data_IF_850868777703
#
_entry.id   IF_850868777703
#
_cell.length_a   1.000
_cell.length_b   1.000
_cell.length_c   1.000
_cell.angle_alpha   90.00
_cell.angle_beta   90.00
_cell.angle_gamma   90.00
#
_symmetry.space_group_name_H-M   'P 1'
#
loop_
_entity.id
_entity.type
_entity.pdbx_description
1 polymer ?
#
# COMPACT_ATOMS: atom_id res chain seq x y z
N UNK A 1 8.08 -8.60 -25.45
CA UNK A 1 7.75 -7.41 -24.95
C UNK A 1 8.17 -7.64 -23.24
N UNK A 2 8.62 -6.41 -23.10
CA UNK A 2 9.65 -6.27 -21.62
C UNK A 2 9.18 -7.25 -20.42
N UNK A 3 9.44 -7.49 -19.10
CA UNK A 3 9.09 -7.76 -18.05
C UNK A 3 7.63 -6.89 -17.48
N UNK A 4 7.11 -7.57 -16.84
CA UNK A 4 6.11 -7.12 -15.78
C UNK A 4 6.12 -6.61 -14.89
N UNK A 5 6.15 -5.32 -14.11
CA UNK A 5 6.45 -5.21 -12.92
C UNK A 5 6.62 -5.96 -11.93
N UNK A 6 5.80 -7.15 -11.50
CA UNK A 6 6.26 -8.06 -10.52
C UNK A 6 7.54 -8.71 -11.25
N UNK A 7 7.64 -9.41 -12.24
CA UNK A 7 9.34 -9.99 -12.99
C UNK A 7 10.25 -9.47 -12.13
N UNK A 8 10.14 -7.78 -12.64
CA UNK A 8 11.07 -6.58 -12.29
C UNK A 8 11.65 -6.56 -11.11
N UNK A 9 10.39 -6.63 -10.32
CA UNK A 9 10.52 -6.09 -8.81
C UNK A 9 11.22 -7.50 -8.27
N UNK A 10 11.09 -8.85 -8.60
CA UNK A 10 11.64 -10.07 -7.91
C UNK A 10 12.69 -10.02 -8.60
N UNK A 11 13.02 -9.45 -9.67
CA UNK A 11 14.77 -10.22 -10.20
C UNK A 11 15.16 -8.83 -9.55
N UNK A 12 15.17 -7.87 -9.29
CA UNK A 12 16.02 -6.53 -8.62
C UNK A 12 16.22 -6.78 -7.35
N UNK A 13 14.58 -7.58 -6.21
CA UNK A 13 15.01 -8.29 -5.34
C UNK A 13 15.90 -9.59 -5.24
N UNK A 14 16.16 -10.40 -5.93
CA UNK A 14 17.49 -11.25 -6.17
C UNK A 14 18.69 -10.51 -6.53
N UNK A 15 18.48 -9.44 -6.52
CA UNK A 15 19.93 -8.40 -7.09
C UNK A 15 20.78 -8.84 -8.50
N UNK A 16 19.55 -9.61 -9.36
CA UNK A 16 19.86 -9.49 -10.60
C UNK A 16 19.29 -8.22 -11.16
N UNK A 17 20.07 -8.36 -12.72
CA UNK A 17 20.07 -7.08 -13.56
C UNK A 17 18.52 -6.96 -14.15
N UNK A 18 17.32 -6.48 -14.05
CA UNK A 18 16.43 -6.26 -14.86
C UNK A 18 16.07 -5.53 -16.42
N UNK A 19 15.25 -5.57 -16.92
CA UNK A 19 15.39 -4.85 -17.91
C UNK A 19 15.10 -3.04 -18.00
N UNK A 20 14.91 -2.98 -17.06
CA UNK A 20 15.36 -1.43 -16.39
C UNK A 20 15.00 -1.43 -15.18
N UNK A 21 15.16 -0.28 -14.23
CA UNK A 21 15.52 -0.30 -12.61
C UNK A 21 13.78 -0.14 -12.62
N UNK A 22 13.90 -0.51 -11.42
CA UNK A 22 12.31 -0.64 -10.97
C UNK A 22 11.82 0.84 -10.37
N UNK A 23 11.24 1.52 -11.18
CA UNK A 23 10.37 2.99 -10.87
C UNK A 23 8.97 2.86 -10.00
N UNK A 24 8.92 4.18 -9.14
CA UNK A 24 7.64 4.76 -8.46
C UNK A 24 7.73 5.84 -8.48
N UNK A 25 6.66 6.69 -9.00
CA UNK A 25 6.86 8.20 -8.71
C UNK A 25 5.65 8.61 -7.77
N UNK A 26 5.45 9.32 -6.87
CA UNK A 26 4.91 9.95 -6.05
C UNK A 26 4.24 11.78 -6.39
N UNK A 27 3.30 12.03 -6.41
CA UNK A 27 2.66 13.24 -7.02
C UNK A 27 2.25 14.38 -5.81
N UNK A 28 2.70 15.30 -5.67
CA UNK A 28 1.98 16.02 -4.83
C UNK A 28 0.38 16.43 -4.98
N UNK A 29 -0.36 16.52 -4.03
CA UNK A 29 -2.18 16.95 -4.01
C UNK A 29 -2.25 17.30 -5.16
N UNK A 30 -1.74 18.57 -5.69
CA UNK A 30 -2.21 19.34 -6.45
C UNK A 30 -1.58 18.58 -8.11
N UNK A 31 -0.79 17.77 -8.55
CA UNK A 31 -0.33 17.34 -9.39
C UNK A 31 -1.37 15.98 -9.73
N UNK A 32 -1.51 14.96 -8.33
CA UNK A 32 -2.25 14.10 -8.24
C UNK A 32 -3.63 14.26 -8.97
N UNK A 33 -4.74 15.29 -8.32
CA UNK A 33 -5.50 15.80 -9.14
C UNK A 33 -6.12 16.03 -9.92
N UNK A 34 -4.57 16.80 -10.80
CA UNK A 34 -4.78 16.90 -12.24
C UNK A 34 -4.53 15.82 -12.72
N UNK A 35 -3.69 14.90 -12.76
CA UNK A 35 -3.47 13.65 -13.32
C UNK A 35 -5.03 12.71 -13.21
N UNK A 36 -5.79 12.54 -12.41
CA UNK A 36 -6.65 11.72 -12.06
C UNK A 36 -7.72 12.57 -12.97
N UNK A 37 -8.09 13.82 -13.41
CA UNK A 37 -8.68 14.54 -13.61
C UNK A 37 -8.78 13.58 -15.49
N UNK A 38 -7.26 14.04 -15.68
CA UNK A 38 -6.66 13.53 -16.88
C UNK A 38 -7.38 12.38 -17.38
N UNK A 39 -7.24 11.14 -16.55
CA UNK A 39 -7.41 9.75 -16.96
C UNK A 39 -8.14 9.17 -16.16
N UNK A 40 -9.81 9.94 -15.79
CA UNK A 40 -10.67 9.26 -14.85
C UNK A 40 -11.34 8.56 -15.96
N UNK A 41 -11.11 8.30 -17.53
CA UNK A 41 -11.88 7.16 -17.90
C UNK A 41 -11.04 6.19 -17.58
N UNK A 42 -10.13 6.06 -18.01
CA UNK A 42 -9.01 4.61 -17.39
C UNK A 42 -8.85 4.70 -16.29
N UNK A 43 -8.94 4.90 -15.61
CA UNK A 43 -9.06 4.85 -13.89
C UNK A 43 -10.34 3.79 -13.19
N UNK A 44 -11.61 4.81 -14.20
CA UNK A 44 -12.57 3.80 -13.75
C UNK A 44 -12.90 2.28 -14.01
N UNK A 45 -11.41 1.94 -15.40
CA UNK A 45 -11.50 0.27 -15.75
C UNK A 45 -10.95 -0.12 -14.32
N UNK A 46 -9.83 0.57 -14.03
CA UNK A 46 -9.28 -0.06 -12.31
C UNK A 46 -10.13 -0.30 -11.40
N UNK A 47 -10.74 -1.80 -11.43
CA UNK A 47 -11.65 -2.00 -9.74
C UNK A 47 -10.38 -2.35 -8.89
N UNK A 48 -10.94 -0.94 -8.50
CA UNK A 48 -9.84 -1.48 -6.57
C UNK A 48 -11.17 -1.85 -6.03
N UNK A 49 -11.46 -1.83 -5.23
CA UNK A 49 -12.46 -2.62 -4.07
C UNK A 49 -12.58 -1.06 -3.60
N UNK A 50 -13.44 -0.29 -3.27
CA UNK A 50 -13.55 0.65 -2.21
C UNK A 50 -13.43 1.06 -0.89
N UNK A 51 -12.73 -0.10 -0.63
CA UNK A 51 -12.92 -0.74 0.93
C UNK A 51 -11.26 -1.12 1.18
N UNK A 52 -10.20 -0.65 1.28
CA UNK A 52 -9.29 -0.81 1.96
C UNK A 52 -8.19 0.30 2.49
N UNK A 53 -8.25 0.16 3.83
CA UNK A 53 -7.65 1.36 5.12
C UNK A 53 -5.91 1.42 5.08
N UNK A 54 -5.36 1.28 3.92
CA UNK A 54 -4.04 1.52 3.41
C UNK A 54 -3.48 2.15 2.17
N UNK A 55 -3.08 3.57 2.78
CA UNK A 55 -3.09 4.71 1.54
C UNK A 55 -1.74 4.40 0.86
N UNK A 56 -1.02 3.42 0.65
CA UNK A 56 0.07 3.26 -0.13
C UNK A 56 0.18 3.10 -1.66
N UNK A 57 -0.83 2.65 -2.01
CA UNK A 57 -1.53 2.59 -3.95
C UNK A 57 -2.12 3.55 -4.46
N UNK A 58 -2.06 3.95 -5.32
CA UNK A 58 -3.09 4.43 -6.28
C UNK A 58 -3.58 3.76 -7.77
N UNK A 59 -5.11 4.21 -8.21
CA UNK A 59 -5.02 3.71 -9.38
C UNK A 59 -3.90 4.62 -10.62
N UNK A 60 -3.46 5.76 -10.53
CA UNK A 60 -2.51 6.04 -10.71
C UNK A 60 -0.83 5.08 -11.02
N UNK A 61 -0.97 4.28 -10.07
CA UNK A 61 0.05 3.59 -9.77
C UNK A 61 0.07 2.57 -10.95
N UNK A 62 -1.15 2.10 -11.12
CA UNK A 62 -1.47 0.59 -11.95
C UNK A 62 -1.34 1.11 -13.39
N UNK A 63 -1.94 2.37 -13.65
CA UNK A 63 -2.12 2.93 -14.89
C UNK A 63 -0.77 3.41 -16.06
N UNK A 64 -0.07 3.65 -14.48
CA UNK A 64 1.23 4.28 -15.29
C UNK A 64 2.57 3.18 -15.11
N UNK A 65 2.33 2.13 -14.69
CA UNK A 65 2.45 1.06 -14.45
C UNK A 65 4.08 1.03 -13.88
N UNK A 66 3.90 1.57 -12.54
CA UNK A 66 4.80 1.41 -11.39
C UNK A 66 4.99 0.31 -11.08
N UNK A 67 6.39 0.27 -11.10
CA UNK A 67 7.30 -0.89 -10.24
C UNK A 67 6.84 -1.18 -8.55
N UNK A 68 5.90 -1.44 -7.67
CA UNK A 68 5.85 -1.55 -6.50
C UNK A 68 5.99 -2.58 -5.79
N UNK A 69 6.28 -2.29 -4.24
CA UNK A 69 6.69 -3.44 -3.56
C UNK A 69 6.02 -2.88 -2.29
N UNK A 70 5.03 -3.14 -1.65
CA UNK A 70 3.99 -2.46 -0.88
C UNK A 70 3.99 -3.89 0.32
N UNK A 71 5.21 -3.40 1.63
CA UNK A 71 5.02 -4.16 2.38
C UNK A 71 4.72 -3.04 3.33
N UNK A 72 3.84 -3.85 4.29
CA UNK A 72 3.38 -3.27 5.94
C UNK A 72 3.65 -3.61 6.62
N UNK A 73 4.37 -3.54 7.98
CA UNK A 73 4.71 -4.42 8.99
C UNK A 73 4.54 -3.99 10.56
N UNK A 74 4.56 -4.11 11.26
CA UNK A 74 4.25 -3.96 12.67
C UNK A 74 3.16 -3.36 12.72
N UNK A 75 3.01 -2.29 13.83
CA UNK A 75 2.62 -1.49 14.95
C UNK A 75 0.82 -1.13 14.36
N UNK A 76 1.26 -0.45 12.56
CA UNK A 76 0.32 -0.01 12.00
C UNK A 76 -0.39 -0.69 11.71
N UNK A 77 -0.07 -1.94 11.10
CA UNK A 77 -0.50 -2.79 10.47
C UNK A 77 -1.94 -3.87 11.33
N UNK A 78 -1.04 -4.18 12.62
CA UNK A 78 -1.52 -4.68 13.66
C UNK A 78 -2.43 -4.03 14.38
N UNK A 79 -2.66 -2.30 14.28
CA UNK A 79 -3.74 -1.75 15.06
C UNK A 79 -5.12 -2.08 14.40
N UNK A 80 -5.09 -2.20 12.99
CA UNK A 80 -6.78 -2.55 12.35
C UNK A 80 -6.65 -4.25 12.48
N UNK A 81 -5.41 -4.51 13.09
CA UNK A 81 -6.18 -6.36 13.00
C UNK A 81 -7.37 -6.77 13.68
N UNK A 82 -8.38 -7.47 13.01
CA UNK A 82 -8.96 -7.71 14.14
C UNK A 82 -8.84 -9.74 14.25
N UNK A 83 -8.15 -9.78 15.35
CA UNK A 83 -7.64 -11.07 16.01
C UNK A 83 -8.78 -11.55 17.33
N UNK A 84 -9.21 -12.39 17.44
CA UNK A 84 -9.93 -13.29 18.68
C UNK A 84 -9.33 -12.77 20.19
N UNK A 85 -8.26 -12.88 20.21
CA UNK A 85 -7.75 -12.26 21.38
C UNK A 85 -7.24 -10.82 22.08
N UNK A 86 -7.44 -9.98 21.40
CA UNK A 86 -6.90 -8.88 21.08
C UNK A 86 -5.68 -8.60 21.22
N UNK A 87 -4.84 -9.32 21.36
CA UNK A 87 -3.54 -9.43 21.46
C UNK A 87 -2.80 -10.18 20.03
N UNK A 88 -1.57 -9.65 20.01
CA UNK A 88 -0.59 -10.52 18.43
C UNK A 88 0.78 -10.25 19.02
N UNK A 89 1.89 -11.48 18.90
CA UNK A 89 3.15 -11.71 18.78
C UNK A 89 3.84 -11.11 17.60
N UNK A 90 4.70 -9.77 17.01
CA UNK A 90 5.09 -9.90 15.67
C UNK A 90 6.87 -10.65 15.44
N UNK A 91 6.78 -10.17 14.24
CA UNK A 91 7.68 -11.11 13.59
C UNK A 91 9.50 -10.41 14.75
N UNK A 92 9.58 -10.09 15.46
CA UNK A 92 10.63 -9.34 16.65
C UNK A 92 10.46 -10.06 17.59
N UNK A 93 9.06 -10.73 18.07
CA UNK A 93 8.45 -11.34 19.33
C UNK A 93 7.96 -10.42 20.43
N UNK A 94 7.46 -9.03 19.73
CA UNK A 94 6.73 -8.15 20.92
C UNK A 94 5.52 -8.47 21.18
N UNK A 95 4.89 -8.84 22.07
CA UNK A 95 3.80 -8.81 22.35
C UNK A 95 3.01 -7.75 22.61
N UNK A 96 1.86 -7.15 21.74
CA UNK A 96 0.95 -6.41 21.36
C UNK A 96 -0.39 -6.45 22.00
N UNK A 97 -0.64 -6.05 22.56
CA UNK A 97 -2.52 -6.02 23.03
C UNK A 97 -3.43 -4.42 23.26
N UNK A 98 -4.42 -4.76 22.36
CA UNK A 98 -5.02 -3.12 21.98
C UNK A 98 -5.65 -3.10 23.59
N UNK A 99 -5.67 -1.70 24.00
CA UNK A 99 -5.86 -1.12 25.17
C UNK A 99 -6.89 0.07 24.88
N UNK A 100 -8.09 0.15 25.11
CA UNK A 100 -9.35 0.81 25.38
C UNK A 100 -8.65 2.12 25.88
N UNK A 101 -9.40 3.35 24.94
CA UNK A 101 -8.74 4.43 25.40
C UNK A 101 -9.99 5.28 24.78
N UNK A 102 -10.41 6.55 25.99
CA UNK A 102 -11.05 7.67 25.27
C UNK A 102 -10.54 9.00 24.80
N UNK A 103 -11.26 9.62 23.72
CA UNK A 103 -11.21 10.95 23.23
C UNK A 103 -12.03 11.89 23.01
N UNK A 104 -11.61 13.15 23.12
CA UNK A 104 -13.06 13.96 22.61
C UNK A 104 -13.93 13.62 21.26
N UNK A 105 -12.69 12.73 20.04
CA UNK A 105 -13.23 12.36 19.29
C UNK A 105 -14.02 10.77 18.55
N UNK A 106 -14.22 10.27 20.39
CA UNK A 106 -14.77 9.13 20.48
C UNK A 106 -13.40 8.21 21.48
N UNK A 107 -14.56 6.85 21.38
CA UNK A 107 -13.96 5.67 21.74
C UNK A 107 -12.56 4.65 21.16
N UNK A 108 -11.91 4.51 21.69
CA UNK A 108 -10.91 3.14 20.52
C UNK A 108 -9.80 2.67 21.52
N UNK A 109 -8.79 1.71 20.36
CA UNK A 109 -8.30 0.34 21.29
C UNK A 109 -7.04 0.68 20.42
#
# INVERSE_FOLDING_TARGET
>A
MGLTSKERMQIAMEHKEPDMIPFQATFVPEVDKILRKKYAREIEGIKGKKEEKYQGMTELDILFGHDMLLLTYGLSTGYYRDTDANAYVDEWDITWKKIPYKTINGDGY
#
